data_IF_398786330498
#
_entry.id   IF_398786330498
#
_cell.length_a   1.000
_cell.length_b   1.000
_cell.length_c   1.000
_cell.angle_alpha   90.00
_cell.angle_beta   90.00
_cell.angle_gamma   90.00
#
_symmetry.space_group_name_H-M   'P 1'
#
loop_
_entity.id
_entity.type
_entity.pdbx_description
1 polymer ?
#
# COMPACT_ATOMS: atom_id res chain seq x y z
N UNK A 1 -3.07 -1.26 -15.55
CA UNK A 1 -2.25 -1.73 -15.03
C UNK A 1 -2.51 -1.50 -13.52
N UNK A 2 -2.34 -2.06 -12.35
CA UNK A 2 -2.24 -1.87 -11.07
C UNK A 2 -1.36 -1.23 -10.64
N UNK A 3 -1.11 -0.52 -9.65
CA UNK A 3 0.12 0.47 -9.21
C UNK A 3 0.17 1.18 -8.07
N UNK A 4 0.63 1.00 -6.91
CA UNK A 4 0.73 2.01 -5.82
C UNK A 4 1.88 1.91 -5.18
N UNK A 5 2.00 3.69 -5.44
CA UNK A 5 3.25 4.22 -5.79
C UNK A 5 3.56 5.53 -4.51
N UNK A 6 4.21 4.80 -3.83
CA UNK A 6 5.03 6.06 -2.37
C UNK A 6 5.78 6.74 -2.91
N UNK A 7 5.77 7.89 -2.53
CA UNK A 7 6.26 9.21 -2.58
C UNK A 7 6.99 10.28 -1.02
N UNK A 8 7.78 10.09 -0.96
CA UNK A 8 8.70 11.14 0.01
C UNK A 8 8.49 12.75 -0.46
N UNK A 9 7.43 13.51 0.61
CA UNK A 9 7.37 14.35 -0.25
C UNK A 9 7.47 15.79 1.49
N UNK A 10 7.45 16.97 1.06
CA UNK A 10 7.38 17.80 2.25
C UNK A 10 6.57 18.58 1.91
N UNK A 11 5.39 18.64 0.71
CA UNK A 11 4.28 19.40 0.13
C UNK A 11 3.25 18.84 0.84
N UNK A 12 2.93 18.57 2.23
CA UNK A 12 1.47 18.09 3.11
C UNK A 12 0.96 18.99 3.84
N UNK A 13 0.02 18.96 4.29
CA UNK A 13 -1.42 20.36 5.10
C UNK A 13 -0.45 19.83 5.97
N UNK A 14 -0.01 21.45 7.25
CA UNK A 14 0.33 20.91 8.62
C UNK A 14 -0.16 20.01 9.46
N UNK A 15 0.20 19.27 9.91
CA UNK A 15 -0.40 18.40 10.97
C UNK A 15 -0.29 16.72 10.28
N UNK A 16 -0.26 16.92 9.28
CA UNK A 16 -0.76 15.36 8.16
C UNK A 16 0.42 15.12 7.57
N UNK A 17 0.76 13.65 7.78
CA UNK A 17 2.09 13.23 7.68
C UNK A 17 1.59 12.06 6.64
N UNK A 18 0.64 11.80 6.36
CA UNK A 18 0.32 10.27 5.26
C UNK A 18 -1.06 11.07 4.36
N UNK A 19 -0.62 11.17 2.94
CA UNK A 19 -2.39 11.63 1.95
C UNK A 19 -2.01 10.32 0.81
N UNK A 20 -3.30 9.97 0.69
CA UNK A 20 -3.63 8.37 0.13
C UNK A 20 -4.41 8.72 -0.87
N UNK A 21 -4.11 8.73 -2.11
CA UNK A 21 -5.42 9.22 -3.37
C UNK A 21 -5.49 7.98 -4.16
N UNK A 22 -6.80 7.70 -4.68
CA UNK A 22 -6.98 6.63 -5.38
C UNK A 22 -7.78 6.91 -7.22
N UNK A 23 -6.81 6.27 -8.14
CA UNK A 23 -7.73 6.66 -9.46
C UNK A 23 -7.67 5.14 -9.97
N UNK A 24 -7.89 5.30 -11.22
CA UNK A 24 -8.52 4.01 -12.06
C UNK A 24 -6.96 3.30 -12.29
N UNK A 25 -6.77 2.46 -11.72
CA UNK A 25 -5.73 1.69 -11.51
C UNK A 25 -4.47 1.81 -10.36
N UNK A 26 -5.00 3.14 -9.72
CA UNK A 26 -3.24 3.61 -8.93
C UNK A 26 -3.94 4.29 -7.64
N UNK A 27 -2.89 3.62 -6.74
CA UNK A 27 -3.25 4.32 -5.27
C UNK A 27 -1.66 4.69 -5.75
N UNK A 28 -1.80 6.67 -5.22
CA UNK A 28 -0.44 7.51 -4.84
C UNK A 28 -0.64 7.47 -3.49
N UNK A 29 0.27 7.56 -2.63
CA UNK A 29 0.37 7.62 -0.68
C UNK A 29 1.76 8.49 -0.71
N UNK A 30 1.42 9.39 -0.59
CA UNK A 30 2.22 10.43 0.00
C UNK A 30 2.89 10.62 1.43
N UNK A 31 4.00 10.67 2.02
CA UNK A 31 4.20 10.60 2.81
C UNK A 31 5.55 11.96 3.36
N UNK A 32 4.88 12.41 4.47
CA UNK A 32 5.88 13.72 4.60
C UNK A 32 7.60 13.10 5.20
N UNK A 33 8.68 13.88 4.97
CA UNK A 33 9.73 13.31 4.55
C UNK A 33 10.61 13.31 5.98
N UNK A 34 10.30 14.16 6.79
CA UNK A 34 10.99 14.49 7.77
C UNK A 34 10.36 13.52 9.04
N UNK A 35 9.23 12.57 9.08
CA UNK A 35 8.66 11.61 9.83
C UNK A 35 9.66 10.69 10.05
N UNK A 36 9.97 10.06 11.09
CA UNK A 36 10.47 9.28 11.67
C UNK A 36 9.82 7.75 11.10
N UNK A 37 9.98 6.38 11.44
CA UNK A 37 9.34 5.16 11.01
C UNK A 37 8.12 5.17 12.06
N UNK A 38 8.35 5.48 13.59
CA UNK A 38 7.06 5.10 14.09
C UNK A 38 5.82 6.26 14.04
N UNK A 39 6.70 7.60 13.52
CA UNK A 39 5.49 8.27 13.41
C UNK A 39 5.04 7.90 11.84
N UNK A 40 5.39 7.50 10.39
CA UNK A 40 4.80 7.64 9.48
C UNK A 40 4.16 6.10 8.90
N UNK A 41 4.81 5.04 9.78
CA UNK A 41 3.74 3.53 10.05
C UNK A 41 2.21 3.68 10.91
N UNK A 42 2.41 4.55 11.60
CA UNK A 42 1.20 4.95 12.77
C UNK A 42 0.35 5.83 11.95
N UNK A 43 0.79 6.89 10.83
CA UNK A 43 0.03 7.80 10.40
C UNK A 43 -0.90 6.41 9.07
N UNK A 44 0.32 6.05 8.65
CA UNK A 44 -0.07 4.89 7.53
C UNK A 44 -1.15 4.15 7.76
N UNK A 45 -1.21 3.63 9.01
CA UNK A 45 -2.24 2.55 9.11
C UNK A 45 -3.65 3.19 9.16
N UNK A 46 -3.10 4.57 10.03
CA UNK A 46 -4.72 5.39 10.04
C UNK A 46 -5.61 5.52 8.57
N UNK A 47 -4.39 6.30 7.68
CA UNK A 47 -4.97 6.66 6.62
C UNK A 47 -5.57 5.12 6.01
N UNK A 48 -4.56 4.08 5.91
CA UNK A 48 -5.21 2.90 5.23
C UNK A 48 -6.39 2.36 5.37
N UNK A 49 -6.33 2.43 7.07
CA UNK A 49 -7.83 2.04 7.63
C UNK A 49 -9.20 3.31 7.06
N UNK A 50 -8.86 3.98 7.00
CA UNK A 50 -9.96 4.90 6.38
C UNK A 50 -10.20 4.69 4.54
N UNK A 51 -8.81 4.79 3.75
CA UNK A 51 -9.12 4.14 2.74
C UNK A 51 -9.85 3.03 2.23
N UNK A 52 -9.51 1.88 2.74
CA UNK A 52 -9.62 0.17 3.20
C UNK A 52 -11.39 0.49 2.92
N UNK A 53 -12.04 1.49 3.95
CA UNK A 53 -12.88 1.10 4.21
C UNK A 53 -14.26 1.52 3.20
N UNK A 54 -13.54 2.34 1.97
CA UNK A 54 -14.49 2.71 0.69
C UNK A 54 -14.19 2.41 -0.45
N UNK A 55 -12.53 1.88 -0.40
CA UNK A 55 -11.61 0.88 -1.51
C UNK A 55 -12.38 -0.01 -2.25
N UNK A 56 -12.61 0.16 -3.46
CA UNK A 56 -12.26 -0.70 -4.39
C UNK A 56 -11.32 -1.94 -4.64
N UNK A 57 -10.66 -1.98 -3.82
CA UNK A 57 -9.35 -3.01 -4.25
C UNK A 57 -10.00 -4.29 -3.80
N UNK A 58 -9.48 -5.32 -4.22
CA UNK A 58 -9.47 -7.06 -4.01
C UNK A 58 -8.83 -7.74 -4.02
N UNK A 59 -8.07 -8.90 -3.38
CA UNK A 59 -7.20 -10.56 -3.65
C UNK A 59 -8.16 -11.53 -4.01
N UNK A 60 -7.47 -12.08 -4.92
CA UNK A 60 -7.85 -13.26 -5.51
C UNK A 60 -7.17 -14.53 -4.66
N UNK A 61 -7.45 -14.98 -3.71
CA UNK A 61 -7.19 -16.19 -2.55
C UNK A 61 -7.33 -17.34 -3.05
N UNK A 62 -6.70 -18.57 -3.75
CA UNK A 62 -7.39 -19.65 -3.42
C UNK A 62 -8.79 -19.97 -4.63
N UNK A 63 -9.20 -18.59 -5.09
CA UNK A 63 -10.39 -18.93 -5.91
C UNK A 63 -11.52 -18.43 -5.58
N UNK A 64 -11.22 -17.46 -4.09
CA UNK A 64 -11.93 -16.86 -3.41
C UNK A 64 -11.90 -15.27 -3.39
N UNK A 65 -12.88 -14.45 -3.79
CA UNK A 65 -12.64 -12.80 -3.24
C UNK A 65 -12.50 -12.51 -1.94
N UNK A 66 -11.66 -11.46 -2.18
CA UNK A 66 -11.46 -10.91 -0.67
C UNK A 66 -11.66 -9.18 -0.79
N UNK A 67 -12.10 -8.87 -0.03
CA UNK A 67 -12.23 -7.44 -0.11
C UNK A 67 -12.66 -6.57 1.32
N UNK A 68 -12.09 -5.62 2.05
CA UNK A 68 -12.51 -5.14 2.79
C UNK A 68 -13.42 -5.17 3.80
N UNK A 69 -14.85 -5.70 3.20
CA UNK A 69 -15.37 -5.98 4.30
C UNK A 69 -15.78 -7.42 3.87
N UNK A 70 -14.85 -8.32 3.55
CA UNK A 70 -15.48 -9.77 3.72
C UNK A 70 -15.13 -10.18 5.43
N UNK A 71 -16.01 -11.05 5.49
CA UNK A 71 -16.52 -11.09 7.29
C UNK A 71 -15.53 -11.92 7.75
N UNK A 72 -14.46 -13.11 7.14
CA UNK A 72 -13.68 -14.25 7.78
C UNK A 72 -12.05 -13.73 8.04
N UNK A 73 -11.85 -12.74 6.85
CA UNK A 73 -10.71 -12.09 6.49
C UNK A 73 -11.09 -11.09 5.65
N UNK A 74 -10.99 -9.87 6.04
CA UNK A 74 -11.10 -8.27 5.41
C UNK A 74 -9.61 -7.91 4.75
N UNK A 75 -10.16 -7.84 4.00
CA UNK A 75 -8.63 -7.20 2.96
C UNK A 75 -7.81 -5.83 4.44
N UNK A 76 -7.11 -6.29 4.59
CA UNK A 76 -6.27 -5.38 5.09
C UNK A 76 -4.55 -4.92 4.82
N UNK A 77 -3.87 -4.00 5.13
CA UNK A 77 -2.83 -3.74 5.18
C UNK A 77 -2.36 -2.82 6.49
N UNK A 78 -1.59 -3.78 7.16
CA UNK A 78 -1.00 -2.97 8.15
C UNK A 78 0.42 -2.67 7.94
N UNK A 79 1.11 -1.38 8.22
CA UNK A 79 2.76 -0.92 8.79
C UNK A 79 2.76 -1.64 10.29
N UNK A 80 4.21 -2.00 10.40
CA UNK A 80 4.66 -2.23 11.34
C UNK A 80 6.18 -2.09 11.74
N UNK A 81 7.16 -1.61 12.55
CA UNK A 81 8.17 -1.06 13.21
C UNK A 81 8.43 -2.30 13.37
N UNK A 82 10.23 -2.95 12.59
CA UNK A 82 9.87 -4.21 13.36
C UNK A 82 11.64 -4.11 13.57
N UNK A 83 12.41 -4.54 14.27
CA UNK A 83 13.90 -4.58 15.08
C UNK A 83 14.62 -5.86 14.49
N UNK A 84 13.71 -7.08 13.72
CA UNK A 84 14.11 -8.13 13.72
C UNK A 84 14.42 -8.01 12.03
N UNK A 85 13.91 -7.36 11.10
CA UNK A 85 14.29 -7.29 9.67
C UNK A 85 15.64 -6.76 9.33
N UNK A 86 15.86 -7.62 8.21
CA UNK A 86 17.34 -6.95 7.48
C UNK A 86 17.10 -5.61 7.24
N UNK A 87 18.24 -4.51 8.26
CA UNK A 87 18.09 -2.87 7.89
C UNK A 87 18.57 -2.81 6.37
N UNK A 88 18.84 -3.72 5.76
CA UNK A 88 19.61 -3.37 4.40
C UNK A 88 18.49 -3.90 3.26
N UNK A 89 17.42 -4.26 3.53
CA UNK A 89 16.09 -4.37 2.85
C UNK A 89 15.32 -3.01 3.28
N UNK A 90 15.18 -2.86 4.30
CA UNK A 90 14.63 -1.54 4.78
C UNK A 90 13.09 -2.08 5.45
N UNK A 91 12.63 -2.54 3.96
CA UNK A 91 11.00 -3.51 4.06
C UNK A 91 11.08 -4.74 4.04
N UNK A 92 9.78 -5.48 4.65
CA UNK A 92 9.44 -6.99 4.08
C UNK A 92 8.25 -6.86 4.08
N UNK A 93 7.44 -6.77 3.21
CA UNK A 93 6.25 -7.80 2.72
C UNK A 93 5.94 -9.20 3.06
N UNK A 94 4.55 -9.21 4.33
CA UNK A 94 4.24 -10.87 4.64
C UNK A 94 3.00 -10.72 4.33
N UNK A 95 2.36 -11.42 3.37
CA UNK A 95 1.06 -11.55 3.16
C UNK A 95 0.60 -12.98 3.29
N UNK A 96 -0.72 -12.79 3.95
CA UNK A 96 -1.97 -14.25 4.37
C UNK A 96 -3.27 -13.74 3.69
N UNK A 97 -4.41 -14.30 3.91
CA UNK A 97 -5.39 -14.88 3.39
C UNK A 97 -5.89 -12.73 3.73
N UNK A 98 -6.23 -12.17 2.91
CA UNK A 98 -6.92 -11.01 3.26
C UNK A 98 -6.16 -10.45 4.00
N UNK A 99 -4.48 -10.14 4.31
CA UNK A 99 -3.85 -9.48 5.13
C UNK A 99 -2.70 -9.28 5.27
N UNK A 100 -2.07 -7.98 4.62
CA UNK A 100 -0.78 -7.50 4.46
C UNK A 100 -0.04 -6.95 5.31
N UNK A 101 1.12 -7.76 5.79
CA UNK A 101 1.69 -7.25 7.06
C UNK A 101 3.20 -6.75 6.11
N UNK A 102 3.19 -4.96 6.06
CA UNK A 102 4.41 -4.33 5.96
C UNK A 102 5.42 -4.30 7.07
N UNK A 103 6.82 -5.29 7.30
CA UNK A 103 7.28 -4.79 8.34
C UNK A 103 8.33 -3.66 7.71
N UNK A 104 8.72 -2.79 8.25
CA UNK A 104 9.94 -1.50 8.29
C UNK A 104 11.07 -1.40 9.24
N UNK A 105 11.65 -1.25 8.73
CA UNK A 105 13.17 -1.63 9.91
C UNK A 105 13.16 0.36 10.69
N UNK A 106 13.61 -0.26 12.00
CA UNK A 106 13.33 1.24 12.76
C UNK A 106 13.96 2.48 12.75
N UNK A 107 15.33 2.28 11.72
CA UNK A 107 16.45 2.66 11.50
C UNK A 107 15.85 3.56 9.96
N UNK A 108 14.77 2.78 9.55
CA UNK A 108 14.48 3.66 7.70
C UNK A 108 13.87 5.03 7.83
N UNK A 109 14.33 5.88 7.32
CA UNK A 109 14.33 6.92 7.00
C UNK A 109 12.98 6.94 5.56
N UNK A 110 11.85 8.13 5.40
CA UNK A 110 10.99 8.04 4.15
C UNK A 110 11.75 7.99 3.20
N UNK A 111 12.49 8.45 2.47
CA UNK A 111 13.02 8.11 1.63
C UNK A 111 13.80 6.50 1.00
N UNK A 112 14.23 5.83 2.45
CA UNK A 112 14.64 4.74 2.99
C UNK A 112 13.71 3.89 2.11
N UNK A 113 12.64 3.73 2.98
CA UNK A 113 11.27 3.52 3.17
C UNK A 113 10.61 3.49 1.79
N UNK A 114 10.50 4.29 0.99
CA UNK A 114 10.06 4.69 -0.46
C UNK A 114 10.84 3.45 -1.26
N UNK A 115 12.23 4.01 -1.50
CA UNK A 115 12.65 3.43 -2.53
C UNK A 115 13.38 1.93 -2.40
N UNK A 116 12.53 1.13 -1.09
CA UNK A 116 12.05 -0.03 -0.77
C UNK A 116 10.82 -0.55 -1.02
N UNK A 117 10.15 0.39 -0.53
CA UNK A 117 8.49 -0.37 -0.87
C UNK A 117 8.71 -0.07 -2.42
N UNK A 118 8.60 0.56 -2.88
CA UNK A 118 7.43 0.75 -4.27
C UNK A 118 8.15 -0.51 -4.99
N UNK A 119 9.27 -0.91 -5.11
CA UNK A 119 9.56 -1.94 -6.32
C UNK A 119 9.48 -3.58 -5.29
N UNK A 120 8.89 -3.45 -3.94
CA UNK A 120 8.46 -4.25 -3.25
C UNK A 120 6.85 -4.93 -3.54
N UNK A 121 6.64 -3.27 -3.89
CA UNK A 121 4.65 -3.38 -3.74
C UNK A 121 4.67 -3.96 -5.12
N UNK A 122 5.26 -3.32 -6.26
CA UNK A 122 4.92 -3.93 -7.60
C UNK A 122 5.31 -5.15 -8.07
N UNK A 123 6.49 -5.88 -7.64
CA UNK A 123 6.42 -7.11 -7.35
C UNK A 123 5.52 -7.75 -6.76
N UNK A 124 5.01 -7.59 -5.73
CA UNK A 124 3.67 -7.75 -4.92
C UNK A 124 2.54 -8.20 -5.56
N UNK A 125 1.98 -6.65 -6.54
CA UNK A 125 0.72 -7.08 -7.27
C UNK A 125 1.09 -7.40 -8.53
N UNK A 126 2.30 -7.58 -9.08
CA UNK A 126 2.60 -8.57 -10.47
C UNK A 126 2.87 -10.20 -10.09
N UNK A 127 2.23 -10.60 -8.74
CA UNK A 127 1.94 -11.83 -8.58
C UNK A 127 0.34 -12.16 -9.21
N UNK A 128 -0.20 -11.42 -9.50
CA UNK A 128 -1.96 -11.68 -10.27
C UNK A 128 -2.86 -11.92 -9.50
N UNK A 129 -3.10 -11.39 -7.95
CA UNK A 129 -3.62 -11.86 -7.02
C UNK A 129 -4.63 -10.67 -6.69
N UNK A 130 -4.64 -9.26 -7.45
CA UNK A 130 -5.13 -8.60 -7.36
C UNK A 130 -6.01 -8.00 -8.42
N UNK A 131 -7.05 -7.42 -7.84
CA UNK A 131 -7.81 -6.55 -8.75
C UNK A 131 -8.45 -5.22 -8.12
N UNK A 132 -8.51 -4.28 -9.29
CA UNK A 132 -9.59 -3.31 -8.72
C UNK A 132 -10.81 -2.96 -9.35
N UNK A 133 -11.80 -2.71 -8.78
CA UNK A 133 -13.07 -2.47 -9.41
C UNK A 133 -13.18 -0.73 -9.71
N UNK A 134 -13.19 -0.71 -10.74
CA UNK A 134 -13.64 0.85 -11.30
C UNK A 134 -14.53 1.17 -12.03
N UNK A 135 -15.65 2.03 -11.72
CA UNK A 135 -16.90 2.51 -12.47
C UNK A 135 -17.39 1.08 -13.31
N UNK A 136 -16.72 -0.05 -12.84
CA UNK A 136 -17.47 -0.96 -13.79
C UNK A 136 -16.76 -2.20 -14.06
N UNK A 137 -15.55 -1.31 -14.21
CA UNK A 137 -14.24 -2.25 -15.00
C UNK A 137 -13.57 -3.11 -13.90
N UNK A 138 -12.95 -4.35 -14.26
CA UNK A 138 -12.51 -4.96 -12.92
C UNK A 138 -11.09 -3.91 -14.05
N UNK A 139 -9.61 -3.50 -13.47
CA UNK A 139 -8.87 -3.31 -13.67
C UNK A 139 -7.67 -4.14 -13.12
N UNK A 140 -6.67 -4.92 -13.35
CA UNK A 140 -5.86 -6.06 -13.40
C UNK A 140 -4.36 -5.36 -13.34
N UNK A 141 -2.96 -5.97 -13.34
CA UNK A 141 -1.66 -5.58 -13.48
C UNK A 141 -1.53 -5.88 -15.17
N UNK A 142 -2.64 -6.60 -16.30
CA UNK A 142 -2.39 -6.60 -17.53
C UNK A 142 -3.25 -5.80 -18.14
N UNK A 143 -4.10 -5.07 -17.26
CA UNK A 143 -5.31 -4.06 -18.21
C UNK A 143 -4.27 -3.11 -18.88
N UNK A 144 -4.22 -2.13 -19.56
CA UNK A 144 -3.72 -0.90 -20.29
C UNK A 144 -3.71 0.01 -19.14
N UNK A 145 -2.51 0.88 -18.77
CA UNK A 145 -2.32 2.11 -18.10
C UNK A 145 -3.35 2.87 -18.20
N UNK A 146 -4.26 4.01 -17.69
CA UNK A 146 -4.57 5.01 -18.38
C UNK A 146 -3.59 5.91 -18.55
N UNK A 147 -3.72 5.60 -20.01
CA UNK A 147 -2.79 7.17 -20.79
C UNK A 147 -3.61 8.29 -20.61
N UNK A 148 -3.07 9.26 -20.02
CA UNK A 148 -3.28 10.52 -19.51
C UNK A 148 -4.08 11.21 -20.70
N UNK A 149 -4.91 11.29 -21.23
CA UNK A 149 -5.73 12.11 -22.45
C UNK A 149 -5.45 13.40 -22.40
#
# INVERSE_FOLDING_TARGET
>A
MLRVEYEATESLPPGQLVDITESRGRVDVKIRQDADAHEYTAALNVALKLFLADCNWFQIWRGRVISAHSPDSPLTVEYQVDDQIDRRKCVEVRESCGHVVVHVARSATVADFVNAINPSTEAFLAGGQWFQLWQGEIITMDSPGSAAA
#
